data_IF_168546974330
#
_entry.id   IF_168546974330
#
_cell.length_a   1.000
_cell.length_b   1.000
_cell.length_c   1.000
_cell.angle_alpha   90.00
_cell.angle_beta   90.00
_cell.angle_gamma   90.00
#
_symmetry.space_group_name_H-M   'P 1'
#
loop_
_entity.id
_entity.type
_entity.pdbx_description
1 polymer ?
#
# COMPACT_ATOMS: atom_id res chain seq x y z
N UNK A 1 -2.01 -21.73 8.51
CA UNK A 1 -0.97 -20.94 9.54
C UNK A 1 -0.98 -19.93 9.02
N UNK A 2 -1.93 -18.29 9.03
CA UNK A 2 -1.74 -17.31 9.25
C UNK A 2 -0.56 -16.49 9.67
N UNK A 3 0.87 -15.98 8.33
CA UNK A 3 2.04 -15.47 8.99
C UNK A 3 1.44 -13.94 9.23
N UNK A 4 1.64 -13.39 10.84
CA UNK A 4 1.65 -12.09 10.86
C UNK A 4 2.38 -11.11 9.93
N UNK A 5 1.88 -9.86 9.68
CA UNK A 5 2.96 -8.66 9.18
C UNK A 5 4.26 -8.96 9.86
N UNK A 6 4.32 -8.91 10.84
CA UNK A 6 5.68 -8.54 11.85
C UNK A 6 6.51 -9.99 11.62
N UNK A 7 5.39 -10.96 11.47
CA UNK A 7 6.70 -12.02 11.22
C UNK A 7 7.28 -12.11 9.82
N UNK A 8 6.39 -11.72 8.89
CA UNK A 8 6.89 -11.43 7.23
C UNK A 8 8.26 -10.61 7.45
N UNK A 9 7.98 -9.29 8.27
CA UNK A 9 8.78 -8.43 8.19
C UNK A 9 10.08 -8.88 8.52
N UNK A 10 10.22 -9.52 9.67
CA UNK A 10 11.04 -9.54 10.22
C UNK A 10 12.14 -10.97 9.72
N UNK A 11 11.22 -11.55 9.32
CA UNK A 11 12.20 -13.49 8.19
C UNK A 11 11.93 -12.68 6.69
N UNK A 12 11.74 -12.29 6.15
CA UNK A 12 11.74 -11.82 5.08
C UNK A 12 11.87 -10.28 4.18
N UNK A 13 10.88 -9.40 4.75
CA UNK A 13 10.88 -8.16 4.23
C UNK A 13 12.01 -7.42 4.48
N UNK A 14 12.35 -7.11 5.62
CA UNK A 14 13.06 -6.48 6.13
C UNK A 14 14.66 -6.64 5.55
N UNK A 15 15.18 -8.27 5.15
CA UNK A 15 16.56 -8.93 4.82
C UNK A 15 17.29 -8.79 3.17
N UNK A 16 16.16 -8.29 2.15
CA UNK A 16 16.64 -8.30 0.80
C UNK A 16 16.53 -6.93 0.41
N UNK A 17 17.55 -6.31 -0.12
CA UNK A 17 17.59 -5.32 -0.53
C UNK A 17 16.85 -4.81 -1.63
N UNK A 18 16.44 -5.63 -2.75
CA UNK A 18 15.12 -5.20 -3.97
C UNK A 18 13.64 -5.16 -2.93
N UNK A 19 13.72 -5.32 -2.02
CA UNK A 19 12.46 -5.35 -1.24
C UNK A 19 11.87 -3.88 -1.71
N UNK A 20 10.85 -3.28 -1.84
CA UNK A 20 10.27 -2.28 -2.24
C UNK A 20 8.98 -1.63 -1.74
N UNK A 21 8.14 -2.69 -2.32
CA UNK A 21 6.38 -2.37 -1.89
C UNK A 21 6.08 -4.18 -1.03
N UNK A 22 4.92 -3.86 -0.52
CA UNK A 22 4.29 -4.98 0.38
C UNK A 22 2.92 -4.50 0.16
N UNK A 23 1.62 -5.29 0.12
CA UNK A 23 0.80 -5.34 -0.34
C UNK A 23 -0.21 -5.71 0.67
N UNK A 24 -1.39 -5.54 1.35
CA UNK A 24 -2.13 -6.53 2.29
C UNK A 24 -3.23 -5.74 2.65
N UNK A 25 -4.36 -6.89 3.46
CA UNK A 25 -5.93 -6.80 3.10
C UNK A 25 -6.17 -7.83 4.64
N UNK A 26 -7.35 -8.28 4.51
CA UNK A 26 -7.88 -9.24 5.45
C UNK A 26 -8.84 -7.89 6.80
N UNK A 27 -7.66 -7.13 7.17
CA UNK A 27 -8.31 -6.30 8.56
C UNK A 27 -8.74 -5.06 7.66
N UNK A 28 -10.04 -4.68 7.65
CA UNK A 28 -11.10 -3.72 7.36
C UNK A 28 -10.31 -2.38 7.57
N UNK A 29 -9.29 -2.10 6.69
CA UNK A 29 -8.68 -0.82 7.08
C UNK A 29 -8.18 -0.50 5.88
N UNK A 30 -7.66 0.88 5.93
CA UNK A 30 -6.79 1.95 4.59
C UNK A 30 -5.33 2.44 5.56
N UNK A 31 -4.27 1.81 5.83
CA UNK A 31 -3.15 2.09 5.92
C UNK A 31 -1.75 2.32 5.15
N UNK A 32 -0.79 2.89 5.95
CA UNK A 32 0.43 2.58 5.23
C UNK A 32 1.84 2.75 6.33
N UNK A 33 2.82 2.27 6.00
CA UNK A 33 4.16 1.80 7.25
C UNK A 33 4.50 2.44 6.22
N UNK A 34 6.22 2.98 6.01
CA UNK A 34 7.45 3.15 5.60
C UNK A 34 8.01 3.04 6.46
N UNK A 35 9.36 1.86 6.31
CA UNK A 35 10.53 1.29 6.87
C UNK A 35 11.63 1.13 6.44
N UNK A 36 12.88 0.82 7.17
CA UNK A 36 13.66 0.52 6.74
C UNK A 36 14.33 -0.66 7.21
N UNK A 37 14.56 -1.45 5.58
CA UNK A 37 15.18 -2.78 5.49
C UNK A 37 16.69 -2.79 6.35
N UNK A 38 17.44 -3.95 6.56
CA UNK A 38 18.82 -3.94 6.66
C UNK A 38 19.65 -4.17 6.12
N UNK A 39 19.50 -3.82 4.93
CA UNK A 39 20.48 -2.96 3.61
C UNK A 39 20.34 -1.64 2.95
N UNK A 40 19.35 -1.13 4.83
CA UNK A 40 18.93 0.25 4.44
C UNK A 40 18.06 0.69 3.32
N UNK A 41 17.21 -0.09 2.70
CA UNK A 41 16.39 -0.02 1.28
C UNK A 41 14.88 0.45 1.92
N UNK A 42 14.47 1.24 1.10
CA UNK A 42 12.93 1.57 1.76
C UNK A 42 11.76 0.94 1.74
N UNK A 43 11.16 0.68 2.30
CA UNK A 43 9.93 -0.81 2.18
C UNK A 43 8.78 -0.03 2.37
N UNK A 44 7.89 0.23 1.20
CA UNK A 44 6.09 1.17 1.48
C UNK A 44 5.36 -0.42 1.47
N UNK A 45 4.77 -0.11 3.14
CA UNK A 45 3.80 -1.61 3.23
C UNK A 45 2.18 -0.62 3.21
N UNK A 46 1.32 -1.41 2.39
CA UNK A 46 0.19 -0.18 1.96
C UNK A 46 -0.91 -1.70 2.37
N UNK A 47 -1.38 -1.22 3.41
CA UNK A 47 -2.81 -1.97 3.85
C UNK A 47 -3.98 -1.16 3.30
N UNK A 48 -4.85 -2.14 2.07
CA UNK A 48 -5.55 -1.84 1.56
C UNK A 48 -7.24 -2.63 1.35
N UNK A 49 -7.76 -2.59 2.53
CA UNK A 49 -9.41 -3.17 2.46
C UNK A 49 -10.00 -2.14 2.93
N UNK A 50 -10.95 -2.42 2.12
CA UNK A 50 -12.47 -1.92 1.99
C UNK A 50 -13.63 -2.72 2.40
N UNK A 51 -13.48 -4.31 2.79
CA UNK A 51 -14.44 -5.07 2.55
C UNK A 51 -15.85 -4.94 3.83
N UNK A 52 -15.64 -3.28 4.45
CA UNK A 52 -16.74 -3.07 5.50
C UNK A 52 -16.85 -1.44 5.32
N UNK A 53 -17.77 -0.92 5.33
CA UNK A 53 -18.24 0.57 5.66
C UNK A 53 -19.76 0.38 5.60
N UNK A 54 -20.32 -0.47 6.68
CA UNK A 54 -22.01 0.30 7.04
C UNK A 54 -22.97 -0.60 5.46
N UNK A 55 -23.45 -1.39 6.02
CA UNK A 55 -24.37 -2.06 5.07
C UNK A 55 -25.34 -1.31 3.88
N UNK A 56 -24.46 -2.09 2.40
CA UNK A 56 -25.15 -2.24 1.25
C UNK A 56 -23.48 -2.54 0.71
N UNK A 57 -23.32 -3.90 0.40
CA UNK A 57 -22.45 -4.94 -0.86
C UNK A 57 -22.11 -4.18 -1.86
N UNK A 58 -20.32 -4.54 -1.98
CA UNK A 58 -19.89 -3.53 -3.05
C UNK A 58 -19.49 -2.45 -3.23
N UNK A 59 -19.28 -1.62 -2.49
CA UNK A 59 -18.21 -0.50 -2.34
C UNK A 59 -17.23 -0.23 -3.61
N UNK A 60 -16.68 -1.45 -3.91
CA UNK A 60 -16.27 -1.34 -5.19
C UNK A 60 -14.94 -0.81 -5.19
N UNK A 61 -14.10 -0.36 -3.87
CA UNK A 61 -12.91 0.51 -3.67
C UNK A 61 -11.55 0.12 -4.63
N UNK A 62 -11.04 0.30 -5.23
CA UNK A 62 -9.76 -0.40 -5.63
C UNK A 62 -8.90 0.70 -5.19
N UNK A 63 -7.32 0.62 -4.85
CA UNK A 63 -6.56 1.26 -4.45
C UNK A 63 -5.59 1.28 -5.94
N UNK A 64 -5.13 2.96 -6.49
CA UNK A 64 -4.45 2.78 -7.65
C UNK A 64 -3.15 3.17 -7.28
N UNK A 65 -1.72 2.36 -7.70
CA UNK A 65 -0.96 3.03 -7.77
C UNK A 65 -0.27 3.83 -9.22
N UNK A 66 0.11 4.92 -9.03
CA UNK A 66 0.40 5.53 -10.54
C UNK A 66 2.47 5.50 -10.17
N UNK A 67 3.20 5.19 -10.96
CA UNK A 67 4.30 5.12 -10.81
C UNK A 67 4.89 6.47 -12.11
N UNK A 68 5.72 7.15 -11.69
CA UNK A 68 6.76 8.30 -12.34
C UNK A 68 7.85 7.82 -12.12
N UNK A 69 8.85 7.15 -12.66
CA UNK A 69 10.42 7.30 -12.30
C UNK A 69 11.17 8.35 -12.43
N UNK A 70 10.62 9.42 -13.68
CA UNK A 70 11.51 10.39 -13.97
C UNK A 70 11.30 11.33 -12.66
N UNK A 71 10.15 11.34 -11.81
CA UNK A 71 10.35 12.43 -10.74
C UNK A 71 10.45 11.62 -9.34
N UNK A 72 10.66 10.26 -9.92
CA UNK A 72 11.05 9.22 -8.15
C UNK A 72 9.97 8.85 -7.14
N UNK A 73 8.57 9.27 -7.93
CA UNK A 73 7.04 9.50 -7.40
C UNK A 73 6.35 8.60 -7.47
N UNK A 74 5.53 7.71 -6.49
CA UNK A 74 4.41 7.27 -6.86
C UNK A 74 3.15 8.00 -6.25
N UNK A 75 2.25 7.87 -7.28
CA UNK A 75 0.90 8.46 -6.57
C UNK A 75 0.03 7.35 -6.68
N UNK A 76 -0.68 7.97 -4.95
CA UNK A 76 -1.75 6.61 -4.69
C UNK A 76 -3.18 7.23 -4.33
N UNK A 77 -3.91 6.73 -4.91
CA UNK A 77 -5.32 6.98 -5.03
C UNK A 77 -6.50 5.65 -4.81
N UNK A 78 -7.47 6.24 -4.34
CA UNK A 78 -8.71 4.72 -4.30
C UNK A 78 -10.17 5.47 -4.67
N UNK A 79 -10.09 4.61 -6.17
CA UNK A 79 -11.42 4.84 -6.65
C UNK A 79 -12.52 3.48 -6.58
N UNK A 80 -13.90 3.90 -6.50
CA UNK A 80 -14.97 2.82 -6.69
C UNK A 80 -15.77 2.69 -8.05
N UNK A 81 -15.24 2.36 -9.08
CA UNK A 81 -16.33 1.96 -10.33
C UNK A 81 -17.73 1.82 -10.24
N UNK A 82 -17.81 1.09 -9.37
CA UNK A 82 -19.79 1.02 -8.53
C UNK A 82 -19.85 2.55 -8.05
N UNK A 83 -19.08 3.00 -7.16
CA UNK A 83 -19.86 4.47 -6.54
C UNK A 83 -19.43 5.12 -7.22
N UNK A 84 -18.85 5.18 -8.38
CA UNK A 84 -17.89 6.39 -9.20
C UNK A 84 -17.70 7.54 -8.84
N UNK A 85 -16.63 6.81 -7.75
CA UNK A 85 -16.12 7.90 -6.62
C UNK A 85 -14.64 7.54 -6.23
N UNK A 86 -14.13 8.76 -5.53
CA UNK A 86 -12.88 8.85 -4.99
C UNK A 86 -12.46 8.72 -3.35
N UNK A 87 -12.49 7.76 -2.50
CA UNK A 87 -11.77 8.45 -1.33
C UNK A 87 -10.56 9.30 -1.40
N UNK A 88 -11.05 10.46 -0.20
CA UNK A 88 -10.23 11.71 -0.35
C UNK A 88 -9.54 12.35 0.68
N UNK A 89 -9.65 10.95 1.55
CA UNK A 89 -8.56 11.21 2.63
C UNK A 89 -7.63 11.18 3.04
N UNK A 90 -6.55 11.03 3.70
CA UNK A 90 -4.91 10.98 3.84
C UNK A 90 -5.05 9.27 3.72
N UNK A 91 -5.63 8.26 3.96
CA UNK A 91 -5.35 7.40 4.31
C UNK A 91 -5.59 6.71 2.68
N UNK A 92 -6.34 7.19 2.00
CA UNK A 92 -6.74 7.15 0.55
C UNK A 92 -5.86 7.59 -0.32
N UNK A 93 -5.24 9.06 -0.26
CA UNK A 93 -5.16 9.66 -1.68
C UNK A 93 -3.47 10.37 -1.20
N UNK A 94 -2.26 9.64 -1.89
CA UNK A 94 -1.56 10.14 -0.95
C UNK A 94 -0.10 10.25 -2.35
N UNK A 95 0.65 10.42 -2.11
CA UNK A 95 2.09 10.40 -2.64
C UNK A 95 3.60 10.07 -1.93
N UNK A 96 4.13 9.06 -2.61
CA UNK A 96 5.21 8.77 -2.12
C UNK A 96 6.35 9.15 -2.92
N UNK A 97 6.92 9.62 -2.42
CA UNK A 97 8.40 11.08 -3.05
C UNK A 97 9.82 9.98 -2.67
N UNK A 98 10.69 9.79 -3.63
CA UNK A 98 11.78 9.36 -3.11
C UNK A 98 12.14 7.84 -3.67
N UNK A 99 10.55 7.58 -4.23
CA UNK A 99 10.77 5.95 -4.84
C UNK A 99 11.32 6.09 -5.91
N UNK A 100 12.87 5.42 -5.62
CA UNK A 100 13.76 5.12 -6.91
C UNK A 100 13.71 3.32 -7.42
N UNK A 101 12.91 3.33 -8.32
CA UNK A 101 12.67 2.47 -8.91
C UNK A 101 14.21 1.39 -9.45
N UNK A 102 14.60 0.18 -8.80
CA UNK A 102 15.66 -0.28 -9.06
C UNK A 102 15.50 -1.38 -10.84
N UNK A 103 16.16 -0.80 -11.16
CA UNK A 103 15.84 -1.53 -12.94
C UNK A 103 16.37 -3.48 -12.90
#
# INVERSE_FOLDING_TARGET
MLVSGRRLWDTVVRRYPNMMFVFSGHYVNAGRIVERGDAGNTVYQLQADYQSYTDRERNGYLRILEFDPAANRVDVSTYSPHADAHLTDPRNRFTLTGVRLVP
#
